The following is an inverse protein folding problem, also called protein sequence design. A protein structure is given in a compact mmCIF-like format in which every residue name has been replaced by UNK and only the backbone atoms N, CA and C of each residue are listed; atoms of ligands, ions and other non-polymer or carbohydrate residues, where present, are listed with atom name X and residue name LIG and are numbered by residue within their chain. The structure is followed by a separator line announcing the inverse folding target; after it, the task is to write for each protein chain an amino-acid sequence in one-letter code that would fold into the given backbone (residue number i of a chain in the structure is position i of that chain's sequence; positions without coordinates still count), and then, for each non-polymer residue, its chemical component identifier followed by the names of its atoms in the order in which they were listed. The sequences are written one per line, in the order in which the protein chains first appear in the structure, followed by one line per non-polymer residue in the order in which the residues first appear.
data_IF_554294058661
#
_entry.id   IF_554294058661
#
_cell.length_a   1.000
_cell.length_b   1.000
_cell.length_c   1.000
_cell.angle_alpha   90.00
_cell.angle_beta   90.00
_cell.angle_gamma   90.00
#
_symmetry.space_group_name_H-M   'P 1'
#
loop_
_entity.id
_entity.type
_entity.pdbx_description
1 polymer ?
#
# COMPACT_ATOMS: atom_id res chain seq x y z
N UNK A 1 -2.69 -2.78 -23.11
CA UNK A 1 -3.54 -2.01 -22.02
C UNK A 1 -4.80 -1.17 -22.98
N UNK A 2 -5.60 -1.09 -22.46
CA UNK A 2 -6.90 -0.73 -22.81
C UNK A 2 -6.70 0.52 -23.43
N UNK A 3 -7.08 0.54 -24.94
CA UNK A 3 -6.88 1.37 -25.92
C UNK A 3 -5.92 1.26 -26.55
N UNK A 4 -4.43 0.72 -25.95
CA UNK A 4 -3.57 0.44 -26.87
C UNK A 4 -3.43 -0.27 -28.38
N UNK A 5 -2.43 -0.01 -28.83
CA UNK A 5 -2.50 -1.26 -30.12
C UNK A 5 -0.90 -1.34 -30.25
N UNK A 6 -0.25 -2.28 -30.42
CA UNK A 6 0.66 -2.80 -31.05
C UNK A 6 0.86 -3.23 -32.90
N UNK A 7 1.97 -2.80 -33.38
CA UNK A 7 2.29 -3.25 -34.30
C UNK A 7 3.54 -3.49 -34.64
N UNK A 8 3.27 -4.67 -35.53
CA UNK A 8 4.80 -5.99 -35.67
C UNK A 8 5.44 -6.00 -36.92
N UNK A 9 6.31 -5.78 -37.02
CA UNK A 9 6.62 -6.20 -38.20
C UNK A 9 6.98 -7.95 -38.39
N UNK A 10 6.80 -8.30 -39.74
CA UNK A 10 6.41 -9.97 -40.12
C UNK A 10 7.38 -10.58 -41.12
N UNK A 11 8.21 -10.99 -40.32
CA UNK A 11 8.92 -11.46 -41.97
C UNK A 11 8.81 -12.92 -42.23
N UNK A 12 8.13 -13.14 -43.76
CA UNK A 12 8.09 -14.42 -44.15
C UNK A 12 8.75 -14.49 -45.48
N UNK A 13 9.08 -15.23 -45.59
CA UNK A 13 9.95 -16.46 -46.82
C UNK A 13 8.96 -16.99 -47.80
N UNK A 14 8.70 -16.62 -49.01
CA UNK A 14 8.33 -17.24 -49.81
C UNK A 14 7.13 -16.65 -50.21
N UNK A 15 6.19 -17.10 -51.30
CA UNK A 15 4.70 -16.84 -51.50
C UNK A 15 3.42 -17.28 -50.41
N UNK A 16 2.50 -16.85 -50.02
CA UNK A 16 1.43 -17.52 -48.78
C UNK A 16 0.59 -17.22 -48.83
N UNK A 17 -0.30 -17.86 -49.92
CA UNK A 17 -1.97 -17.68 -50.05
C UNK A 17 -2.70 -17.71 -49.09
N UNK A 18 -4.03 -17.15 -48.85
CA UNK A 18 -4.84 -17.30 -48.11
C UNK A 18 -4.82 -17.23 -46.54
N UNK A 19 -3.81 -16.01 -46.25
CA UNK A 19 -3.50 -15.52 -44.86
C UNK A 19 -5.18 -15.26 -44.22
N UNK A 20 -5.22 -16.13 -42.97
CA UNK A 20 -6.06 -15.76 -42.61
C UNK A 20 -5.91 -15.38 -40.70
N UNK A 21 -6.50 -14.42 -40.39
CA UNK A 21 -6.03 -14.04 -39.07
C UNK A 21 -7.12 -14.09 -38.01
N UNK A 22 -6.67 -14.69 -36.73
CA UNK A 22 -7.78 -15.03 -36.04
C UNK A 22 -7.54 -14.35 -34.93
N UNK A 23 -8.73 -13.17 -34.56
CA UNK A 23 -8.33 -12.47 -33.03
C UNK A 23 -9.25 -12.73 -31.96
N UNK A 24 -8.91 -12.53 -30.75
CA UNK A 24 -9.63 -13.18 -29.53
C UNK A 24 -10.92 -12.11 -29.97
N UNK A 25 -11.80 -12.63 -29.15
CA UNK A 25 -13.11 -11.74 -29.06
C UNK A 25 -13.17 -10.90 -28.46
N UNK A 26 -13.58 -9.61 -29.08
CA UNK A 26 -13.24 -7.77 -29.09
C UNK A 26 -12.05 -7.16 -29.09
N UNK A 27 -10.92 -8.07 -29.51
CA UNK A 27 -9.36 -7.45 -30.19
C UNK A 27 -9.98 -7.03 -31.73
N UNK A 28 -8.60 -6.50 -32.03
CA UNK A 28 -8.61 -5.81 -33.57
C UNK A 28 -7.28 -6.48 -33.86
N UNK A 29 -7.29 -7.07 -35.02
CA UNK A 29 -6.16 -7.57 -35.34
C UNK A 29 -5.71 -7.22 -37.61
N UNK A 30 -5.23 -6.35 -37.22
CA UNK A 30 -5.14 -5.92 -38.84
C UNK A 30 -3.65 -6.32 -39.50
N UNK A 31 -4.25 -7.48 -40.70
CA UNK A 31 -2.88 -7.81 -41.39
C UNK A 31 -2.88 -6.90 -42.55
N UNK A 32 -1.48 -6.08 -42.70
CA UNK A 32 -1.35 -5.79 -43.76
C UNK A 32 -0.33 -6.46 -44.58
N UNK A 33 -0.73 -7.47 -45.16
CA UNK A 33 0.13 -8.24 -46.14
C UNK A 33 1.26 -7.51 -47.31
N UNK A 34 0.95 -5.98 -47.67
CA UNK A 34 1.66 -5.32 -48.66
C UNK A 34 3.03 -4.55 -47.78
N UNK A 35 2.46 -4.08 -46.40
CA UNK A 35 3.77 -3.60 -45.80
C UNK A 35 3.95 -4.42 -44.83
N UNK A 36 3.83 -5.61 -44.65
CA UNK A 36 4.32 -7.16 -44.01
C UNK A 36 4.25 -6.54 -42.22
N UNK A 37 3.23 -6.30 -42.05
CA UNK A 37 3.17 -5.38 -40.58
C UNK A 37 1.56 -5.98 -40.20
N UNK A 38 1.33 -6.42 -38.91
CA UNK A 38 0.24 -6.94 -38.30
C UNK A 38 -0.38 -5.80 -37.18
N UNK A 39 -1.08 -5.46 -37.11
CA UNK A 39 -1.67 -4.20 -35.85
C UNK A 39 -2.49 -5.08 -34.79
N UNK A 40 -1.98 -5.32 -34.12
CA UNK A 40 -3.21 -6.03 -32.73
C UNK A 40 -3.75 -4.94 -31.82
N UNK A 41 -4.81 -4.61 -31.33
CA UNK A 41 -5.91 -3.88 -30.03
C UNK A 41 -6.37 -4.30 -29.48
N UNK A 42 -6.53 -4.47 -28.24
CA UNK A 42 -7.01 -5.15 -26.64
C UNK A 42 -8.51 -3.89 -27.47
N UNK A 43 -9.55 -4.41 -26.92
CA UNK A 43 -10.83 -3.51 -26.11
C UNK A 43 -10.25 -1.99 -26.14
N UNK A 44 -11.05 -1.08 -26.13
CA UNK A 44 -10.56 0.68 -25.64
C UNK A 44 -11.06 0.65 -24.50
N UNK A 45 -11.97 -0.39 -24.08
CA UNK A 45 -12.86 -0.27 -22.29
C UNK A 45 -12.35 -1.43 -22.02
N UNK A 46 -12.85 -1.53 -20.23
CA UNK A 46 -13.21 -2.71 -19.76
C UNK A 46 -14.72 -3.03 -20.21
N UNK A 47 -14.52 -4.24 -20.10
CA UNK A 47 -16.08 -4.75 -20.66
C UNK A 47 -16.08 -6.49 -19.59
N UNK A 48 -17.39 -6.48 -18.51
CA UNK A 48 -17.45 -7.38 -17.55
C UNK A 48 -17.53 -8.36 -18.69
N UNK A 49 -17.17 -9.88 -18.19
CA UNK A 49 -16.72 -11.13 -18.80
C UNK A 49 -16.19 -10.89 -20.15
N UNK A 50 -14.89 -10.03 -20.34
CA UNK A 50 -14.13 -10.47 -21.29
C UNK A 50 -12.81 -10.87 -20.78
N UNK A 51 -12.55 -12.59 -21.81
CA UNK A 51 -11.54 -13.06 -21.58
C UNK A 51 -10.12 -11.76 -21.82
N UNK A 52 -9.41 -11.77 -20.36
CA UNK A 52 -8.55 -10.71 -20.38
C UNK A 52 -6.70 -11.75 -20.48
N UNK A 53 -6.77 -12.92 -21.24
CA UNK A 53 -6.09 -13.64 -21.99
C UNK A 53 -6.20 -14.34 -23.03
N UNK A 54 -5.45 -14.08 -24.16
CA UNK A 54 -5.82 -14.26 -25.76
C UNK A 54 -4.76 -14.89 -26.26
N UNK A 55 -5.02 -15.59 -27.65
CA UNK A 55 -4.13 -16.27 -28.50
C UNK A 55 -4.48 -16.04 -29.68
N UNK A 56 -3.70 -14.78 -30.03
CA UNK A 56 -3.68 -14.33 -31.66
C UNK A 56 -2.94 -15.35 -32.61
N UNK A 57 -3.77 -15.58 -33.71
CA UNK A 57 -3.14 -16.54 -34.71
C UNK A 57 -3.26 -16.15 -36.14
N UNK A 58 -2.15 -16.16 -36.28
CA UNK A 58 -2.05 -16.29 -38.05
C UNK A 58 -2.15 -17.59 -39.44
N UNK A 59 -2.58 -18.14 -39.51
CA UNK A 59 -2.44 -19.13 -40.51
C UNK A 59 -2.75 -18.97 -41.56
N UNK A 60 -2.06 -19.97 -42.51
CA UNK A 60 -2.20 -20.00 -43.81
C UNK A 60 -2.55 -21.40 -44.75
N UNK A 61 -3.66 -22.08 -45.06
CA UNK A 61 -4.36 -23.62 -45.49
C UNK A 61 -4.46 -24.17 -44.21
N UNK A 62 -4.46 -23.52 -43.24
CA UNK A 62 -4.85 -24.13 -41.60
C UNK A 62 -3.80 -24.64 -40.69
N UNK A 63 -2.78 -24.22 -41.56
CA UNK A 63 -1.38 -24.66 -40.86
C UNK A 63 -0.79 -23.00 -40.25
N UNK A 64 -0.18 -23.13 -38.76
CA UNK A 64 -0.11 -21.72 -38.13
C UNK A 64 1.00 -21.30 -38.55
N UNK A 65 1.10 -19.79 -38.74
CA UNK A 65 2.29 -19.13 -39.02
C UNK A 65 3.11 -18.41 -37.77
N UNK A 66 2.29 -17.97 -37.40
CA UNK A 66 2.19 -17.49 -36.00
C UNK A 66 1.24 -17.16 -34.48
N UNK A 67 1.53 -17.16 -33.73
CA UNK A 67 1.13 -17.66 -32.97
C UNK A 67 1.59 -16.58 -31.30
N UNK A 68 1.03 -15.86 -30.79
CA UNK A 68 1.07 -14.87 -29.76
C UNK A 68 0.30 -14.82 -28.51
N UNK A 69 0.19 -14.90 -27.48
CA UNK A 69 0.09 -14.99 -26.59
C UNK A 69 -0.14 -13.18 -25.64
N UNK A 70 -0.95 -12.76 -25.93
CA UNK A 70 -1.50 -11.37 -25.22
C UNK A 70 -2.84 -11.36 -24.32
N UNK A 71 -2.49 -10.89 -23.14
CA UNK A 71 -3.48 -10.30 -22.39
C UNK A 71 -2.99 -9.01 -21.71
N UNK A 72 -4.89 -8.78 -21.11
CA UNK A 72 -5.02 -7.26 -20.72
C UNK A 72 -5.22 -7.50 -19.10
N UNK A 73 -4.52 -6.57 -17.94
CA UNK A 73 -4.47 -6.22 -16.92
C UNK A 73 -5.53 -6.02 -16.55
N UNK A 74 -6.33 -7.14 -15.61
CA UNK A 74 -7.68 -6.18 -14.60
C UNK A 74 -6.73 -6.23 -13.14
N UNK A 75 -6.62 -4.78 -12.79
CA UNK A 75 -6.15 -4.33 -11.68
C UNK A 75 -7.05 -4.68 -10.39
N UNK A 76 -8.91 -5.22 -10.94
CA UNK A 76 -9.41 -5.64 -9.17
C UNK A 76 -9.39 -7.27 -8.76
N UNK A 77 -8.47 -7.79 -9.94
CA UNK A 77 -8.30 -9.30 -9.72
C UNK A 77 -8.08 -9.64 -7.90
N UNK A 78 -8.68 -10.30 -7.95
CA UNK A 78 -8.33 -10.79 -5.84
C UNK A 78 -6.79 -11.00 -5.77
N UNK A 79 -6.35 -11.76 -6.51
CA UNK A 79 -4.61 -12.20 -6.48
C UNK A 79 -3.76 -11.14 -6.86
N UNK A 80 -4.11 -9.87 -7.49
CA UNK A 80 -3.19 -8.71 -7.79
C UNK A 80 -2.59 -8.37 -6.74
N UNK A 81 -1.81 -8.01 -6.85
CA UNK A 81 -0.59 -7.36 -5.76
C UNK A 81 -0.10 -5.93 -6.19
N UNK A 82 -0.04 -4.97 -5.52
CA UNK A 82 0.37 -3.75 -5.62
C UNK A 82 1.62 -3.06 -4.99
N UNK A 83 2.69 -3.32 -5.18
CA UNK A 83 4.10 -2.59 -4.95
C UNK A 83 3.40 -0.77 -4.76
N UNK A 84 3.27 -0.10 -3.70
CA UNK A 84 3.67 0.99 -4.27
C UNK A 84 5.35 1.35 -3.77
N UNK A 85 5.41 2.30 -4.94
CA UNK A 85 6.94 3.13 -4.41
C UNK A 85 6.99 4.48 -4.44
N UNK A 86 7.40 4.75 -3.11
CA UNK A 86 7.44 6.38 -2.81
C UNK A 86 8.02 7.16 -3.45
N UNK A 87 9.08 6.64 -4.68
CA UNK A 87 9.90 7.44 -5.11
C UNK A 87 11.23 8.11 -4.08
N UNK A 88 11.74 9.38 -3.94
CA UNK A 88 12.29 10.21 -3.29
C UNK A 88 11.66 11.95 -3.61
N UNK A 89 11.57 12.08 -2.11
CA UNK A 89 10.72 12.93 -1.93
C UNK A 89 11.60 14.68 -2.66
N UNK A 90 12.82 14.69 -2.77
CA UNK A 90 13.93 15.52 -3.48
C UNK A 90 14.33 14.94 -5.37
N UNK A 91 14.04 14.02 -5.86
CA UNK A 91 14.52 13.71 -6.75
C UNK A 91 13.36 12.93 -7.80
N UNK A 92 12.59 12.24 -7.08
CA UNK A 92 11.53 11.77 -8.32
C UNK A 92 10.27 11.62 -7.22
N UNK A 93 9.50 11.58 -8.64
CA UNK A 93 7.74 10.85 -8.09
C UNK A 93 7.95 9.53 -7.64
N UNK A 94 6.46 8.82 -7.01
CA UNK A 94 6.19 7.94 -6.98
C UNK A 94 5.89 6.88 -8.03
N UNK A 95 5.64 5.57 -8.17
CA UNK A 95 5.50 4.93 -8.94
C UNK A 95 4.54 3.38 -8.59
N UNK A 96 4.47 3.03 -9.34
CA UNK A 96 2.86 1.42 -9.20
C UNK A 96 3.59 0.41 -9.93
N UNK A 97 4.32 -0.70 -9.30
CA UNK A 97 4.26 -1.61 -9.67
C UNK A 97 3.20 -3.06 -8.88
N UNK A 98 2.57 -3.62 -10.45
CA UNK A 98 1.73 -4.22 -10.28
C UNK A 98 2.17 -6.31 -10.37
N UNK A 99 2.00 -6.91 -10.06
CA UNK A 99 1.61 -8.11 -9.82
C UNK A 99 0.59 -8.96 -10.21
N UNK A 100 0.07 -9.29 -11.60
CA UNK A 100 -0.74 -10.23 -11.99
C UNK A 100 -1.02 -11.82 -11.19
N UNK A 101 -2.70 -11.87 -11.41
CA UNK A 101 -2.24 -13.72 -10.75
C UNK A 101 -1.71 -14.77 -11.01
N UNK A 102 -1.00 -14.31 -12.40
CA UNK A 102 -0.15 -15.28 -12.81
C UNK A 102 1.40 -14.98 -12.07
N UNK A 103 1.68 -13.99 -11.50
CA UNK A 103 2.94 -13.59 -10.64
C UNK A 103 3.75 -13.04 -11.76
N UNK A 104 3.27 -12.58 -13.04
CA UNK A 104 4.00 -11.69 -13.98
C UNK A 104 4.01 -10.04 -13.65
N UNK A 105 5.31 -9.37 -13.82
CA UNK A 105 5.65 -8.15 -13.00
C UNK A 105 5.58 -7.59 -14.23
N UNK A 106 4.53 -6.15 -13.79
CA UNK A 106 4.44 -5.16 -14.65
C UNK A 106 5.27 -3.85 -14.11
N UNK A 107 5.95 -3.39 -14.18
CA UNK A 107 6.72 -1.96 -13.77
C UNK A 107 5.77 -0.87 -14.04
N UNK A 108 5.63 0.24 -13.54
CA UNK A 108 5.37 1.45 -13.79
C UNK A 108 3.71 1.69 -14.59
N UNK A 109 2.76 0.99 -13.70
CA UNK A 109 1.77 0.49 -14.80
C UNK A 109 0.79 1.80 -15.04
N UNK A 110 0.77 2.80 -13.65
CA UNK A 110 -0.26 4.00 -14.23
C UNK A 110 0.50 4.73 -15.15
N UNK A 111 2.35 5.08 -15.02
CA UNK A 111 2.59 5.77 -16.08
C UNK A 111 2.34 5.11 -17.34
N UNK A 112 1.94 3.65 -17.49
CA UNK A 112 2.12 3.15 -19.01
C UNK A 112 1.03 3.34 -19.25
N UNK A 113 -0.04 3.77 -18.32
CA UNK A 113 -1.61 3.94 -18.76
C UNK A 113 -1.94 5.35 -19.19
N UNK A 114 -1.61 6.21 -18.12
CA UNK A 114 -1.48 7.65 -18.22
C UNK A 114 -0.86 8.89 -18.94
N UNK A 115 0.01 8.03 -19.39
CA UNK A 115 1.52 8.73 -20.41
C UNK A 115 1.94 10.10 -19.05
N UNK A 116 1.96 9.73 -17.70
CA UNK A 116 2.33 11.06 -17.15
C UNK A 116 2.30 9.83 -15.50
N UNK A 117 3.65 10.44 -14.47
CA UNK A 117 3.83 9.98 -13.46
C UNK A 117 2.74 10.47 -12.44
N UNK A 118 2.44 9.65 -11.26
CA UNK A 118 1.49 9.70 -10.34
C UNK A 118 1.35 11.15 -9.22
N UNK A 119 2.73 11.04 -8.65
CA UNK A 119 2.80 12.26 -8.07
C UNK A 119 4.33 12.02 -6.99
N UNK A 120 5.13 13.35 -6.29
CA UNK A 120 5.78 13.26 -5.34
C UNK A 120 5.36 12.28 -3.79
N UNK A 121 6.23 11.11 -3.50
CA UNK A 121 6.29 10.45 -2.58
C UNK A 121 4.57 9.99 -2.49
N UNK A 122 4.46 8.86 -3.27
CA UNK A 122 3.22 8.01 -3.13
C UNK A 122 3.45 7.40 -1.75
N UNK A 123 2.18 7.60 -0.69
CA UNK A 123 1.77 6.89 0.45
C UNK A 123 1.24 5.87 0.19
N UNK A 124 0.03 5.84 -0.07
CA UNK A 124 -1.12 5.04 0.37
C UNK A 124 -2.31 4.55 -0.94
N UNK A 125 -3.22 3.80 -0.90
CA UNK A 125 -4.40 3.55 -2.03
C UNK A 125 -5.32 3.07 -1.30
N UNK A 126 -6.42 2.80 -1.92
CA UNK A 126 -7.52 2.16 -1.37
C UNK A 126 -8.18 2.23 -2.67
N UNK A 127 -8.97 1.02 -2.80
CA UNK A 127 -10.30 0.70 -3.68
C UNK A 127 -11.57 0.50 -3.07
N UNK A 128 -12.34 0.73 -3.93
CA UNK A 128 -14.00 0.78 -3.58
C UNK A 128 -14.75 2.11 -4.75
N UNK A 129 -16.41 1.19 -5.04
CA UNK A 129 -17.39 1.53 -6.18
C UNK A 129 -16.25 1.31 -7.40
N UNK A 130 -15.63 0.56 -7.73
CA UNK A 130 -14.77 0.40 -9.09
C UNK A 130 -13.91 1.40 -9.48
N UNK A 131 -13.19 2.04 -8.31
CA UNK A 131 -11.98 3.06 -8.56
C UNK A 131 -10.91 2.60 -7.53
N UNK A 132 -10.09 3.01 -8.51
CA UNK A 132 -8.58 3.40 -7.21
C UNK A 132 -8.39 4.57 -6.84
N UNK A 133 -7.92 4.95 -5.37
CA UNK A 133 -7.55 6.42 -4.86
C UNK A 133 -6.08 6.27 -4.44
N UNK A 134 -5.59 6.96 -5.11
CA UNK A 134 -4.28 7.19 -4.34
C UNK A 134 -3.43 8.76 -3.66
N UNK A 135 -3.04 8.63 -3.29
CA UNK A 135 -2.50 9.88 -2.11
C UNK A 135 -0.68 9.93 -2.15
N UNK A 136 -0.62 11.14 -2.46
CA UNK A 136 0.24 11.40 -2.64
C UNK A 136 1.27 12.68 -1.24
N UNK A 137 2.47 12.98 -0.91
CA UNK A 137 2.53 13.59 0.16
C UNK A 137 2.56 15.01 -0.23
N UNK A 138 3.48 15.37 -1.08
CA UNK A 138 4.10 16.21 -1.96
C UNK A 138 3.30 17.02 -3.03
N UNK A 139 2.70 15.83 -4.04
CA UNK A 139 2.39 16.23 -5.22
C UNK A 139 2.91 16.66 -6.13
N UNK A 140 2.69 17.76 -6.99
CA UNK A 140 3.84 18.46 -7.92
C UNK A 140 4.88 19.15 -7.21
N UNK A 141 5.11 19.70 -6.33
CA UNK A 141 6.15 20.30 -6.10
C UNK A 141 6.72 19.41 -4.45
N UNK A 142 8.10 19.24 -4.82
CA UNK A 142 8.57 18.43 -3.56
C UNK A 142 9.25 19.35 -2.07
N UNK A 143 9.04 18.48 -1.33
CA UNK A 143 9.49 19.33 0.12
C UNK A 143 10.74 20.56 -0.13
N UNK A 144 11.72 20.11 -0.50
CA UNK A 144 13.14 21.32 -1.75
C UNK A 144 12.35 22.26 -2.03
N UNK A 145 10.80 22.36 -2.78
CA UNK A 145 10.45 23.27 -3.45
C UNK A 145 10.44 23.25 -5.00
N UNK A 146 11.21 21.75 -5.57
CA UNK A 146 11.71 21.35 -6.73
C UNK A 146 10.22 21.16 -7.32
N UNK A 147 9.47 21.65 -8.60
CA UNK A 147 8.52 21.00 -9.63
C UNK A 147 8.86 19.63 -9.76
N UNK A 148 7.81 18.61 -9.68
CA UNK A 148 8.02 17.79 -10.77
C UNK A 148 6.81 17.69 -11.52
N UNK A 149 6.62 16.34 -12.46
CA UNK A 149 5.70 16.99 -13.28
C UNK A 149 4.74 15.58 -13.18
N UNK A 150 4.16 15.31 -12.47
CA UNK A 150 2.97 14.70 -11.51
C UNK A 150 1.51 14.70 -11.66
N UNK A 151 1.08 13.92 -11.30
CA UNK A 151 -0.74 14.41 -11.54
C UNK A 151 -1.05 14.95 -10.02
N UNK A 152 -0.31 14.90 -9.30
CA UNK A 152 -0.83 15.51 -7.91
C UNK A 152 -0.66 14.79 -6.22
N UNK A 153 -1.57 15.61 -5.43
CA UNK A 153 -1.96 14.98 -4.27
C UNK A 153 -2.77 13.89 -3.95
N UNK A 154 -3.91 13.76 -5.08
CA UNK A 154 -5.08 13.03 -4.64
C UNK A 154 -5.35 12.48 -6.27
N UNK A 155 -5.15 10.94 -6.37
CA UNK A 155 -5.34 10.63 -8.05
C UNK A 155 -6.79 9.21 -7.73
N UNK A 156 -7.37 9.37 -8.83
CA UNK A 156 -8.48 8.85 -8.84
C UNK A 156 -8.39 7.71 -10.22
N UNK A 157 -8.35 6.96 -10.66
CA UNK A 157 -8.42 5.79 -12.01
C UNK A 157 -9.34 5.12 -11.56
N UNK A 158 -9.90 4.94 -13.19
CA UNK A 158 -11.05 3.38 -12.67
C UNK A 158 -9.75 2.21 -12.36
N UNK A 159 -10.80 1.24 -11.66
CA UNK A 159 -10.01 -0.10 -10.88
C UNK A 159 -10.01 -0.87 -12.15
N UNK A 160 -10.24 -1.19 -12.63
CA UNK A 160 -10.46 -1.87 -13.90
C UNK A 160 -9.02 -1.99 -14.97
N UNK A 161 -9.23 -0.78 -15.35
CA UNK A 161 -8.24 0.08 -16.45
C UNK A 161 -6.72 0.63 -15.81
N UNK A 162 -6.68 1.27 -14.81
CA UNK A 162 -5.86 2.11 -13.86
C UNK A 162 -5.94 3.99 -14.50
N UNK A 163 -6.74 4.08 -16.03
CA UNK A 163 -7.00 4.88 -16.11
C UNK A 163 -7.72 5.87 -15.48
N UNK A 164 -6.72 7.15 -15.53
CA UNK A 164 -7.44 8.08 -14.31
C UNK A 164 -8.27 8.92 -14.98
N UNK A 165 -9.06 8.70 -13.63
CA UNK A 165 -10.63 9.63 -14.10
C UNK A 165 -10.73 11.48 -13.32
N UNK A 166 -10.05 11.40 -12.84
CA UNK A 166 -9.34 12.54 -12.11
C UNK A 166 -8.01 12.89 -11.23
N UNK A 167 -7.46 13.85 -11.26
CA UNK A 167 -6.30 14.19 -10.42
C UNK A 167 -6.38 15.70 -10.02
N UNK A 168 -6.01 16.37 -8.46
CA UNK A 168 -6.10 16.96 -7.93
C UNK A 168 -4.61 16.94 -7.21
N UNK A 169 -4.29 17.90 -7.56
CA UNK A 169 -3.13 18.78 -6.88
C UNK A 169 -3.09 19.63 -5.16
N UNK A 170 -4.50 20.15 -4.75
CA UNK A 170 -4.91 20.73 -4.38
C UNK A 170 -4.20 20.55 -2.82
N UNK A 171 -3.15 21.45 -2.34
CA UNK A 171 -2.77 21.60 -0.86
C UNK A 171 -3.74 21.74 0.55
N UNK A 172 -3.49 21.73 1.23
CA UNK A 172 -4.73 21.66 2.87
C UNK A 172 -4.03 22.06 3.63
N UNK A 173 -4.26 22.43 4.90
CA UNK A 173 -3.56 23.35 5.94
C UNK A 173 -4.65 22.95 7.30
N UNK A 174 -3.50 22.88 7.82
CA UNK A 174 -3.98 23.05 9.62
C UNK A 174 -3.57 24.49 10.27
N UNK A 175 -4.61 24.76 11.02
CA UNK A 175 -4.07 26.08 11.98
C UNK A 175 -3.28 25.52 13.04
N UNK A 176 -2.25 25.63 13.36
CA UNK A 176 -1.15 25.20 14.47
C UNK A 176 -0.88 26.50 15.65
N UNK A 177 -1.07 26.55 16.80
CA UNK A 177 -0.79 27.21 17.62
C UNK A 177 0.76 27.44 17.09
N UNK A 178 0.93 28.70 17.86
CA UNK A 178 2.41 29.38 17.51
C UNK A 178 2.81 30.09 18.45
N UNK A 179 4.01 31.07 19.39
CA UNK A 179 4.20 31.82 20.02
C UNK A 179 3.59 32.99 19.59
N UNK A 180 3.36 33.37 18.49
CA UNK A 180 3.05 34.38 18.08
C UNK A 180 1.34 34.23 17.17
N UNK A 181 0.69 33.06 17.78
CA UNK A 181 -0.42 33.18 17.46
C UNK A 181 -0.92 32.13 16.96
N UNK A 182 -1.63 31.92 15.79
CA UNK A 182 -1.97 30.95 15.36
C UNK A 182 -1.25 30.84 13.81
N UNK A 183 -0.77 29.72 12.62
CA UNK A 183 -0.14 29.58 11.69
C UNK A 183 -0.93 28.72 10.77
N UNK A 184 -0.84 29.01 9.58
CA UNK A 184 -1.43 27.56 8.68
C UNK A 184 0.12 27.07 8.32
N UNK A 185 -0.43 25.56 8.36
CA UNK A 185 0.61 24.24 7.88
C UNK A 185 0.60 23.84 7.49
N UNK A 186 1.44 23.74 6.06
CA UNK A 186 0.90 22.45 4.94
C UNK A 186 0.36 21.12 5.69
N UNK A 187 -0.18 20.53 4.95
CA UNK A 187 -0.49 18.91 5.77
C UNK A 187 0.03 17.77 4.58
N UNK A 188 0.47 16.96 4.90
CA UNK A 188 0.73 15.85 4.10
C UNK A 188 -0.38 14.36 4.31
N UNK A 189 -0.96 14.60 3.90
CA UNK A 189 -1.47 12.87 3.56
C UNK A 189 -0.99 12.03 3.92
N UNK A 190 -1.49 11.18 4.28
CA UNK A 190 0.04 9.19 5.09
C UNK A 190 -1.15 8.44 5.02
N UNK A 191 -2.11 8.15 5.03
CA UNK A 191 -3.03 7.10 4.81
C UNK A 191 -4.44 7.38 4.49
N UNK A 192 -5.04 6.85 3.33
CA UNK A 192 -6.70 7.18 2.68
C UNK A 192 -7.38 5.79 3.37
N UNK A 193 -8.34 5.93 3.85
CA UNK A 193 -9.32 4.69 3.82
C UNK A 193 -10.80 5.06 3.12
N UNK A 194 -11.75 4.30 2.85
CA UNK A 194 -12.94 4.53 1.97
C UNK A 194 -13.90 3.43 2.93
N UNK A 195 -15.02 4.32 3.11
CA UNK A 195 -16.52 3.50 3.72
C UNK A 195 -17.66 3.48 2.52
N UNK A 196 -17.95 4.88 1.72
CA UNK A 196 -18.12 4.27 0.71
C UNK A 196 -17.88 4.98 -0.77
N UNK A 197 -18.28 4.71 -1.72
CA UNK A 197 -18.40 5.26 -3.18
C UNK A 197 -17.80 6.77 -3.29
N UNK A 198 -18.32 7.22 -2.18
CA UNK A 198 -18.68 8.54 -2.04
C UNK A 198 -17.92 9.42 -1.09
N UNK A 199 -17.24 8.43 0.06
CA UNK A 199 -16.59 9.04 1.28
C UNK A 199 -15.77 8.40 1.75
N UNK A 200 -14.73 9.25 2.03
CA UNK A 200 -13.24 8.66 2.48
C UNK A 200 -12.92 9.50 3.78
N UNK A 201 -11.70 8.61 4.18
CA UNK A 201 -11.15 9.27 5.44
C UNK A 201 -9.59 9.20 5.48
N UNK A 202 -8.80 10.90 5.00
CA UNK A 202 -7.43 11.15 4.94
C UNK A 202 -6.77 11.29 6.28
N UNK A 203 -5.49 10.18 6.61
CA UNK A 203 -5.20 10.58 8.05
C UNK A 203 -3.73 11.63 7.51
N UNK A 204 -3.32 12.41 8.11
CA UNK A 204 -2.08 13.73 7.64
C UNK A 204 -1.54 13.95 8.99
N UNK A 205 -0.51 14.41 8.46
CA UNK A 205 0.10 15.14 9.52
C UNK A 205 0.85 16.66 8.45
N UNK A 206 0.90 17.59 10.06
CA UNK A 206 1.91 18.65 8.81
C UNK A 206 3.09 18.68 8.42
N UNK A 207 3.39 19.46 7.61
CA UNK A 207 4.63 19.06 7.04
C UNK A 207 5.78 19.53 7.64
N UNK A 208 5.89 19.83 9.08
CA UNK A 208 7.05 19.84 10.24
C UNK A 208 6.79 18.51 11.06
N UNK A 209 6.11 17.49 10.38
CA UNK A 209 5.59 16.51 11.02
C UNK A 209 5.46 16.43 12.66
N UNK A 210 5.18 17.10 13.24
CA UNK A 210 5.19 18.04 14.96
C UNK A 210 4.09 18.25 15.49
N UNK A 211 3.27 19.28 14.53
CA UNK A 211 2.88 20.66 15.10
C UNK A 211 1.21 20.35 15.48
N UNK A 212 1.07 19.46 14.22
CA UNK A 212 -0.32 18.68 14.07
C UNK A 212 -0.62 17.45 13.27
N UNK A 213 -1.48 16.58 13.85
CA UNK A 213 -1.74 15.52 13.15
C UNK A 213 -3.45 15.43 13.28
N UNK A 214 -3.98 14.31 12.49
CA UNK A 214 -5.64 14.71 12.66
C UNK A 214 -6.45 13.45 11.33
N UNK A 215 -7.50 13.44 11.60
CA UNK A 215 -8.64 12.99 10.52
C UNK A 215 -9.29 13.99 9.74
N UNK A 216 -9.30 13.72 8.48
CA UNK A 216 -10.25 14.50 7.93
C UNK A 216 -11.53 13.81 6.65
N UNK A 217 -12.29 14.01 6.42
CA UNK A 217 -13.40 13.40 5.50
C UNK A 217 -13.09 13.93 3.89
N UNK A 218 -12.93 12.74 3.38
CA UNK A 218 -12.65 12.97 1.90
C UNK A 218 -13.61 12.88 0.83
N UNK A 219 -14.26 13.65 0.05
CA UNK A 219 -14.91 13.49 -0.76
C UNK A 219 -14.23 12.54 -2.01
N UNK A 220 -14.97 11.03 -2.26
CA UNK A 220 -14.18 10.40 -3.27
C UNK A 220 -14.21 10.78 -4.73
N UNK A 221 -15.59 11.30 -4.69
CA UNK A 221 -16.06 11.80 -6.15
C UNK A 221 -14.95 12.91 -6.99
N UNK A 222 -14.82 14.17 -5.96
CA UNK A 222 -14.41 15.44 -6.32
C UNK A 222 -12.91 15.64 -5.66
N UNK A 223 -12.37 14.58 -4.76
CA UNK A 223 -11.19 14.85 -4.35
C UNK A 223 -11.10 15.84 -3.42
N UNK A 224 -11.84 16.29 -3.10
CA UNK A 224 -12.17 17.21 -2.09
C UNK A 224 -12.12 16.92 -0.43
N UNK A 225 -11.08 17.07 0.02
CA UNK A 225 -10.17 16.66 1.31
C UNK A 225 -11.90 18.19 2.42
N UNK A 226 -12.17 17.78 3.22
CA UNK A 226 -12.78 18.66 4.07
C UNK A 226 -11.49 19.23 4.78
N UNK A 227 -12.20 21.33 5.42
CA UNK A 227 -11.42 21.97 5.85
C UNK A 227 -10.56 21.81 7.46
N UNK A 228 -11.64 21.11 7.86
CA UNK A 228 -12.05 20.59 9.63
C UNK A 228 -11.72 19.30 9.81
N UNK A 229 -11.16 18.67 10.48
CA UNK A 229 -10.87 17.53 11.28
C UNK A 229 -11.87 17.18 12.05
N UNK A 230 -12.22 15.64 11.99
CA UNK A 230 -13.12 15.13 12.51
C UNK A 230 -12.50 15.35 14.16
N UNK A 231 -13.84 15.51 15.37
CA UNK A 231 -13.91 16.16 16.44
C UNK A 231 -12.75 14.72 17.14
N UNK A 232 -11.51 14.81 18.01
CA UNK A 232 -11.51 14.05 19.00
C UNK A 232 -10.31 13.26 18.35
N UNK A 233 -9.69 13.51 17.49
CA UNK A 233 -8.90 12.82 16.27
C UNK A 233 -7.38 13.45 15.88
N UNK A 234 -6.97 14.66 16.93
CA UNK A 234 -5.63 15.29 17.32
C UNK A 234 -4.76 14.34 17.44
N UNK A 235 -3.96 14.05 17.03
CA UNK A 235 -2.67 13.45 17.95
C UNK A 235 -2.36 11.83 17.35
N UNK A 236 -3.51 11.50 16.38
CA UNK A 236 -3.59 10.15 15.76
C UNK A 236 -1.83 9.98 15.19
N UNK A 237 -1.27 8.97 15.61
CA UNK A 237 -0.26 8.38 15.19
C UNK A 237 0.14 8.34 13.14
N UNK A 238 1.19 9.21 13.19
CA UNK A 238 1.57 9.43 12.01
C UNK A 238 2.92 9.67 12.06
N UNK A 239 3.88 9.68 10.76
CA UNK A 239 5.08 9.86 10.41
C UNK A 239 5.19 10.40 9.05
N UNK A 240 5.90 10.95 8.49
CA UNK A 240 6.43 10.69 6.92
C UNK A 240 7.17 9.39 6.44
N UNK A 241 6.52 9.61 5.47
CA UNK A 241 7.44 8.18 4.92
C UNK A 241 6.08 6.79 5.11
N UNK A 242 6.82 5.87 4.44
CA UNK A 242 5.74 4.51 4.33
C UNK A 242 5.72 3.60 5.96
N UNK A 243 6.69 3.92 6.90
CA UNK A 243 6.55 3.80 8.00
C UNK A 243 5.49 4.18 9.42
N UNK A 244 4.25 4.32 9.33
CA UNK A 244 3.47 5.11 9.79
C UNK A 244 2.28 3.74 9.98
N UNK A 245 1.53 4.51 11.41
CA UNK A 245 0.65 3.43 11.55
C UNK A 245 -0.42 3.61 10.54
N UNK A 246 -1.15 2.32 10.10
CA UNK A 246 -2.46 2.67 8.98
C UNK A 246 -3.60 2.96 9.77
N UNK A 247 -5.00 3.54 9.34
CA UNK A 247 -6.18 3.24 9.68
C UNK A 247 -6.64 1.78 9.16
N UNK A 248 -7.44 1.54 10.09
CA UNK A 248 -7.87 0.04 9.67
C UNK A 248 -9.95 0.19 9.10
N UNK A 249 -10.43 -0.35 8.52
CA UNK A 249 -11.80 -0.54 8.06
C UNK A 249 -12.55 -1.74 8.38
N UNK A 250 -13.60 -1.67 9.44
CA UNK A 250 -14.27 -3.19 9.41
C UNK A 250 -15.93 -2.16 9.35
N UNK A 251 -16.53 -2.71 8.77
CA UNK A 251 -18.42 -2.78 8.99
C UNK A 251 -18.59 -1.36 9.47
N UNK A 252 -18.15 -0.25 8.36
CA UNK A 252 -18.07 1.05 8.52
C UNK A 252 -17.70 2.04 9.94
N UNK A 253 -17.12 1.40 10.70
CA UNK A 253 -16.18 1.60 11.64
C UNK A 253 -14.74 2.38 11.07
N UNK A 254 -13.66 3.07 11.27
CA UNK A 254 -12.63 3.15 11.16
C UNK A 254 -11.61 3.23 11.92
N UNK A 255 -11.00 2.44 12.29
CA UNK A 255 -10.04 2.17 13.35
C UNK A 255 -8.41 2.84 13.17
N UNK A 256 -8.15 3.94 14.12
CA UNK A 256 -6.91 4.19 14.60
C UNK A 256 -6.12 4.39 15.51
N UNK A 257 -4.74 4.63 15.82
CA UNK A 257 -3.81 4.61 16.39
C UNK A 257 -3.77 5.93 17.13
N UNK A 258 -4.19 6.57 18.47
CA UNK A 258 -3.82 8.07 18.79
C UNK A 258 -3.35 8.07 20.59
N UNK A 259 -1.64 8.25 19.74
CA UNK A 259 -0.69 7.95 21.50
C UNK A 259 -0.55 7.23 21.57
N UNK A 260 -1.38 6.73 23.14
CA UNK A 260 -1.30 5.75 23.76
C UNK A 260 -2.96 4.60 23.47
N UNK A 261 -3.83 5.08 22.88
CA UNK A 261 -5.52 5.20 22.61
C UNK A 261 -5.39 4.75 21.11
N UNK A 262 -5.97 3.63 20.96
CA UNK A 262 -7.11 3.46 19.66
C UNK A 262 -8.56 3.83 19.45
N UNK A 263 -8.64 4.83 18.65
CA UNK A 263 -10.22 5.56 18.63
C UNK A 263 -10.46 4.68 17.73
N UNK A 264 -11.89 4.77 17.15
CA UNK A 264 -12.58 4.14 16.85
C UNK A 264 -13.75 5.23 15.78
N UNK A 265 -14.17 5.24 14.67
CA UNK A 265 -14.70 7.05 14.15
C UNK A 265 -15.65 6.00 13.70
N UNK A 266 -17.28 6.55 14.01
CA UNK A 266 -18.43 6.06 13.55
C UNK A 266 -18.56 6.91 11.91
N UNK A 267 -18.44 5.96 10.93
CA UNK A 267 -18.62 6.94 9.43
C UNK A 267 -20.01 7.17 9.00
N UNK A 268 -20.98 6.68 9.94
CA UNK A 268 -22.25 7.11 9.52
C UNK A 268 -22.90 8.83 10.71
N UNK A 269 -21.45 8.93 11.37
CA UNK A 269 -21.85 10.24 12.20
C UNK A 269 -20.44 11.38 12.50
N UNK A 270 -19.58 10.64 11.85
CA UNK A 270 -18.39 11.57 11.41
C UNK A 270 -17.63 11.63 13.00
N UNK A 271 -17.38 10.26 13.77
CA UNK A 271 -17.44 10.92 15.27
C UNK A 271 -16.95 9.92 15.88
N UNK A 272 -15.39 10.26 16.67
CA UNK A 272 -15.03 9.15 17.83
C UNK A 272 -16.06 8.64 18.42
N UNK A 273 -16.44 7.36 18.32
CA UNK A 273 -17.46 6.42 19.28
C UNK A 273 -16.69 5.75 20.68
N UNK A 274 -15.65 5.32 20.11
CA UNK A 274 -14.94 4.48 21.18
C UNK A 274 -13.53 4.87 21.18
N UNK A 275 -12.99 5.10 22.48
CA UNK A 275 -11.58 5.51 22.99
C UNK A 275 -10.87 4.13 23.57
N UNK A 276 -10.34 2.99 23.79
CA UNK A 276 -9.46 2.82 24.53
C UNK A 276 -8.25 3.38 24.93
N UNK A 277 -7.61 3.53 25.88
CA UNK A 277 -6.73 4.07 26.61
C UNK A 277 -5.31 3.46 27.35
N UNK A 278 -4.81 3.09 26.95
CA UNK A 278 -3.42 2.39 27.54
C UNK A 278 -2.27 3.40 28.11
N UNK A 279 -2.57 3.59 29.19
CA UNK A 279 -1.61 4.36 30.23
C UNK A 279 -0.30 4.19 29.77
N UNK A 280 1.21 5.37 29.66
CA UNK A 280 2.41 4.54 29.87
C UNK A 280 2.45 3.42 28.54
N UNK A 281 1.67 3.35 27.84
CA UNK A 281 2.03 2.69 26.32
C UNK A 281 1.84 3.58 25.35
N UNK A 282 2.32 3.15 24.21
CA UNK A 282 2.13 3.56 22.96
C UNK A 282 1.53 2.93 21.67
N UNK A 283 0.44 3.29 21.19
CA UNK A 283 0.08 2.59 19.83
C UNK A 283 1.05 2.47 19.14
N UNK A 284 1.55 1.31 18.13
CA UNK A 284 2.55 1.36 17.33
C UNK A 284 1.93 0.88 15.77
N UNK A 285 1.19 0.36 15.77
CA UNK A 285 0.18 -0.08 14.78
C UNK A 285 -1.20 -0.84 14.57
N UNK A 286 -1.95 -0.92 13.44
CA UNK A 286 -3.06 -1.89 13.42
C UNK A 286 -3.33 -2.77 12.54
N UNK A 287 -3.66 -3.92 12.41
CA UNK A 287 -3.91 -4.69 11.60
C UNK A 287 -5.30 -5.56 11.67
N UNK A 288 -6.14 -5.69 10.69
CA UNK A 288 -7.14 -6.87 10.67
C UNK A 288 -6.66 -8.21 10.40
N UNK A 289 -6.98 -9.23 11.10
CA UNK A 289 -6.67 -10.40 11.04
C UNK A 289 -7.98 -11.66 10.39
N UNK A 290 -7.19 -12.30 10.56
CA UNK A 290 -8.05 -13.74 9.41
C UNK A 290 -9.63 -13.52 9.88
N UNK A 291 -9.80 -13.39 11.35
CA UNK A 291 -10.67 -13.59 12.39
C UNK A 291 -11.90 -12.33 12.04
N UNK A 292 -11.35 -11.09 11.72
CA UNK A 292 -11.89 -10.22 11.26
C UNK A 292 -11.74 -9.22 12.30
N UNK A 293 -11.29 -9.84 13.48
CA UNK A 293 -10.29 -8.80 14.40
C UNK A 293 -9.99 -7.32 14.38
N UNK A 294 -9.71 -6.74 14.85
CA UNK A 294 -8.42 -5.66 14.81
C UNK A 294 -7.58 -5.49 15.86
N UNK A 295 -6.84 -5.88 15.88
CA UNK A 295 -5.11 -5.80 16.49
C UNK A 295 -4.61 -4.86 16.48
N UNK A 296 -4.08 -4.44 17.46
CA UNK A 296 -3.23 -3.20 17.47
C UNK A 296 -2.14 -3.49 18.41
N UNK A 297 -0.79 -3.14 18.20
CA UNK A 297 0.47 -3.76 18.78
C UNK A 297 1.03 -2.16 19.93
N UNK A 298 1.30 -2.36 20.78
CA UNK A 298 1.62 -1.37 22.06
C UNK A 298 2.87 -1.76 22.51
N UNK A 299 3.80 -0.75 22.72
CA UNK A 299 5.12 -0.33 23.25
C UNK A 299 4.46 -1.66 24.86
N UNK A 300 5.58 -2.00 25.44
CA UNK A 300 5.62 -1.65 26.77
C UNK A 300 5.36 -0.66 27.70
N UNK A 301 5.22 -0.51 28.86
CA UNK A 301 5.10 0.82 29.84
C UNK A 301 6.35 1.13 29.61
N UNK A 302 7.11 2.45 29.68
CA UNK A 302 8.21 2.63 29.79
C UNK A 302 8.33 4.35 30.11
N UNK A 303 9.46 4.90 30.61
CA UNK A 303 9.73 6.07 31.10
C UNK A 303 11.42 6.25 30.62
N UNK A 304 11.57 7.44 30.05
CA UNK A 304 12.38 8.25 29.44
C UNK A 304 13.77 8.81 30.76
N UNK A 305 14.75 8.02 30.90
CA UNK A 305 15.74 8.41 32.09
C UNK A 305 16.71 9.21 31.13
N UNK A 306 17.06 10.79 31.48
CA UNK A 306 17.95 11.51 30.45
C UNK A 306 16.84 12.69 29.74
N UNK A 307 17.88 13.94 29.37
CA UNK A 307 17.42 14.80 28.72
C UNK A 307 17.90 15.14 27.75
N UNK A 308 18.10 13.95 26.83
CA UNK A 308 18.19 13.45 25.65
C UNK A 308 16.55 12.76 24.64
N UNK A 309 15.64 13.19 25.34
CA UNK A 309 14.15 13.45 24.95
C UNK A 309 14.07 12.04 23.93
N UNK A 310 13.78 12.11 22.65
CA UNK A 310 13.53 10.97 21.50
C UNK A 310 14.51 10.13 21.70
N UNK A 311 16.04 10.08 22.07
CA UNK A 311 16.90 9.57 22.17
C UNK A 311 17.61 9.23 24.06
N UNK A 312 17.11 9.29 24.53
CA UNK A 312 17.15 9.22 25.92
C UNK A 312 16.60 7.44 26.43
N UNK A 313 17.33 6.96 27.01
CA UNK A 313 17.55 6.24 27.95
C UNK A 313 16.04 5.30 28.14
N UNK A 314 15.63 4.11 27.18
CA UNK A 314 14.15 4.02 27.84
C UNK A 314 14.09 2.71 28.61
N UNK A 315 13.60 2.82 29.54
CA UNK A 315 13.51 2.36 30.80
C UNK A 315 12.08 1.38 30.88
N UNK A 316 12.35 0.25 30.39
CA UNK A 316 10.69 -0.60 30.11
C UNK A 316 10.77 -1.09 31.71
N UNK A 317 9.20 -0.55 31.63
CA UNK A 317 8.55 -1.11 33.14
C UNK A 317 7.92 -2.56 32.68
N UNK A 318 7.10 -2.86 31.40
CA UNK A 318 6.16 -3.91 31.49
C UNK A 318 6.69 -4.82 29.80
N UNK A 319 6.16 -5.64 29.89
CA UNK A 319 6.34 -5.79 28.47
C UNK A 319 5.61 -5.26 27.27
N UNK A 320 5.81 -5.16 25.73
CA UNK A 320 4.92 -5.43 24.82
C UNK A 320 3.55 -5.66 24.90
N UNK A 321 2.29 -5.50 24.29
CA UNK A 321 1.39 -6.31 24.37
C UNK A 321 0.51 -5.94 23.17
N UNK A 322 -0.55 -7.09 23.08
CA UNK A 322 -1.81 -6.95 21.62
C UNK A 322 -2.66 -6.58 21.95
N UNK A 323 -3.37 -5.86 21.72
CA UNK A 323 -5.13 -5.90 22.02
C UNK A 323 -5.47 -6.36 20.88
N UNK A 324 -6.93 -6.61 20.94
CA UNK A 324 -7.88 -7.21 19.89
C UNK A 324 -9.16 -6.42 20.08
N UNK A 325 -9.97 -5.89 18.76
CA UNK A 325 -10.90 -4.93 18.56
C UNK A 325 -12.04 -5.91 17.91
N UNK A 326 -13.14 -6.17 18.51
CA UNK A 326 -14.48 -6.30 17.15
C UNK A 326 -13.86 -5.82 16.07
N UNK A 327 -15.54 -5.84 15.61
CA UNK A 327 -16.25 -4.84 14.58
C UNK A 327 -16.82 -3.65 15.25
N UNK A 328 -17.01 -3.45 16.15
CA UNK A 328 -18.11 -2.39 17.17
C UNK A 328 -16.63 -1.40 17.85
N UNK A 329 -15.40 -2.31 18.03
CA UNK A 329 -14.55 -1.32 18.70
C UNK A 329 -14.71 -1.94 20.30
N UNK A 330 -14.89 -3.15 20.35
CA UNK A 330 -14.75 -3.46 21.92
C UNK A 330 -13.61 -4.04 22.15
N UNK A 331 -13.31 -4.50 23.32
CA UNK A 331 -11.88 -4.78 23.52
C UNK A 331 -12.26 -6.45 23.65
N UNK A 332 -11.86 -7.86 22.91
CA UNK A 332 -11.90 -8.90 23.14
C UNK A 332 -11.18 -9.49 23.63
N UNK A 333 -9.63 -9.24 23.60
CA UNK A 333 -9.12 -9.89 24.22
C UNK A 333 -7.15 -9.15 24.33
N UNK A 334 -6.75 -9.14 24.98
CA UNK A 334 -5.29 -8.67 25.54
C UNK A 334 -4.30 -9.79 25.78
N UNK A 335 -3.05 -9.51 25.34
CA UNK A 335 -1.86 -10.55 25.02
C UNK A 335 -0.92 -9.82 25.52
N UNK A 336 -0.08 -10.18 26.66
CA UNK A 336 1.27 -9.62 26.86
C UNK A 336 2.59 -10.33 25.81
N UNK A 337 3.22 -9.68 24.76
CA UNK A 337 4.49 -10.44 24.67
C UNK A 337 5.53 -10.84 25.40
N UNK A 338 6.36 -11.88 24.84
CA UNK A 338 7.67 -11.98 25.68
C UNK A 338 8.77 -10.84 26.02
N UNK A 339 8.88 -10.47 26.66
CA UNK A 339 10.08 -9.52 27.32
C UNK A 339 10.86 -9.10 26.26
N UNK A 340 11.55 -10.06 25.91
CA UNK A 340 12.57 -9.78 24.56
C UNK A 340 11.82 -8.41 23.29
N UNK A 341 10.12 -8.71 23.63
CA UNK A 341 9.96 -8.13 22.64
C UNK A 341 10.05 -6.15 22.81
N UNK A 342 10.95 -5.56 22.36
CA UNK A 342 10.84 -3.91 22.45
C UNK A 342 10.51 -3.65 21.28
N UNK A 343 9.51 -2.65 21.56
CA UNK A 343 9.53 -1.62 20.35
C UNK A 343 9.98 -0.68 20.34
N UNK A 344 10.23 0.26 19.40
CA UNK A 344 10.58 1.71 19.12
C UNK A 344 9.58 2.67 20.03
N UNK A 345 10.07 3.53 20.60
CA UNK A 345 9.19 4.26 21.68
C UNK A 345 9.26 5.60 20.57
N UNK A 346 8.61 6.85 21.14
CA UNK A 346 8.61 8.34 20.65
C UNK A 346 7.54 8.46 19.53
N UNK A 347 6.91 9.67 19.88
CA UNK A 347 5.91 10.21 18.60
C UNK A 347 6.55 10.00 17.20
N UNK A 348 7.51 10.34 16.75
CA UNK A 348 7.79 10.63 15.57
C UNK A 348 8.59 8.99 15.03
N UNK A 349 8.08 8.38 15.76
CA UNK A 349 9.01 6.62 15.42
C UNK A 349 7.79 5.89 14.49
N UNK A 350 8.77 5.17 13.74
CA UNK A 350 8.04 4.32 12.79
C UNK A 350 7.00 3.73 13.58
N UNK A 351 6.00 3.06 12.66
CA UNK A 351 5.05 1.82 13.13
C UNK A 351 5.76 0.77 13.05
N UNK A 352 5.72 -0.09 13.40
CA UNK A 352 6.04 -1.78 13.87
C UNK A 352 5.94 -2.82 12.05
N UNK A 353 5.27 -1.95 11.36
CA UNK A 353 5.10 -2.67 9.90
C UNK A 353 4.13 -3.83 10.20
N UNK A 354 3.12 -3.69 11.07
CA UNK A 354 1.89 -4.62 11.39
C UNK A 354 1.19 -5.10 9.99
N UNK A 355 1.27 -6.38 9.76
CA UNK A 355 0.47 -6.84 9.17
C UNK A 355 -0.12 -8.14 9.21
N UNK A 356 -1.16 -8.74 8.78
CA UNK A 356 -2.19 -9.93 9.10
C UNK A 356 -2.20 -10.50 7.68
N UNK A 357 -2.04 -11.83 7.85
CA UNK A 357 -2.12 -13.22 7.10
C UNK A 357 -4.04 -13.12 6.77
N UNK A 358 -4.37 -13.10 6.26
CA UNK A 358 -6.29 -13.34 5.61
C UNK A 358 -6.55 -14.22 5.70
N UNK A 359 -5.82 -16.00 5.98
CA UNK A 359 -6.02 -17.05 6.60
C UNK A 359 -5.89 -17.87 7.72
N UNK A 360 -4.97 -17.12 8.12
CA UNK A 360 -3.84 -18.10 9.68
C UNK A 360 -3.75 -16.75 10.92
N UNK A 361 -3.92 -17.17 11.74
CA UNK A 361 -3.64 -16.53 13.08
C UNK A 361 -2.49 -16.23 13.10
N UNK A 362 -1.34 -15.20 11.84
CA UNK A 362 -0.61 -14.60 11.92
C UNK A 362 -0.61 -13.32 12.13
N UNK A 363 0.37 -12.82 12.83
CA UNK A 363 0.90 -11.48 12.71
C UNK A 363 2.30 -11.23 12.31
N UNK A 364 2.67 -10.04 11.77
CA UNK A 364 3.92 -10.48 10.96
C UNK A 364 4.44 -8.75 11.24
N UNK A 365 5.25 -8.33 12.67
CA UNK A 365 6.26 -6.85 12.57
C UNK A 365 7.26 -6.95 12.87
N UNK A 366 7.83 -5.91 12.93
CA UNK A 366 9.67 -5.51 13.27
C UNK A 366 8.95 -5.38 15.38
N UNK A 367 9.58 -6.26 15.97
CA UNK A 367 9.76 -6.92 17.46
C UNK A 367 11.17 -6.16 18.11
N UNK A 368 11.91 -5.06 17.23
CA UNK A 368 12.53 -4.48 17.70
C UNK A 368 13.02 -3.01 17.92
N UNK A 369 14.05 -2.08 18.53
CA UNK A 369 13.60 -1.13 18.30
C UNK A 369 14.61 -0.35 17.92
N UNK A 370 15.64 -0.98 17.05
CA UNK A 370 16.52 -0.24 15.75
C UNK A 370 15.29 0.57 14.66
N UNK A 371 15.82 1.80 14.41
CA UNK A 371 15.25 2.28 13.26
C UNK A 371 15.23 1.52 11.61
N UNK A 372 16.30 0.88 11.68
CA UNK A 372 17.01 0.07 10.44
C UNK A 372 16.75 -1.19 10.65
N UNK A 373 15.96 -1.51 11.00
CA UNK A 373 15.51 -3.02 10.78
C UNK A 373 15.52 -3.79 9.87
N UNK A 374 16.33 -4.99 9.59
CA UNK A 374 16.31 -5.81 8.78
C UNK A 374 15.43 -7.07 8.71
N UNK A 375 15.09 -7.33 10.12
CA UNK A 375 14.38 -8.17 10.43
C UNK A 375 12.85 -8.30 11.09
N UNK A 376 11.79 -9.05 11.16
CA UNK A 376 10.51 -9.57 11.00
C UNK A 376 10.69 -10.45 12.05
N UNK A 377 9.38 -10.44 13.14
CA UNK A 377 8.57 -11.63 13.80
C UNK A 377 7.58 -11.98 13.45
N UNK A 378 7.00 -13.20 13.61
CA UNK A 378 5.24 -13.03 13.81
C UNK A 378 4.99 -13.83 15.30
N UNK A 379 4.14 -13.43 15.05
CA UNK A 379 3.03 -13.74 16.16
C UNK A 379 1.58 -14.31 15.46
N UNK A 380 1.62 -15.63 16.52
CA UNK A 380 0.53 -16.15 16.69
C UNK A 380 -0.93 -15.73 17.47
N UNK A 381 -2.30 -15.07 17.04
CA UNK A 381 -3.02 -14.56 17.96
C UNK A 381 -3.88 -15.69 18.50
N UNK A 382 -3.96 -16.64 18.20
CA UNK A 382 -5.04 -18.27 19.02
C UNK A 382 -3.84 -18.41 20.41
N UNK A 383 -2.42 -19.18 19.17
CA UNK A 383 -1.59 -19.98 20.67
C UNK A 383 -0.49 -18.94 21.47
N UNK A 384 -0.48 -17.81 21.00
CA UNK A 384 0.66 -16.76 21.83
C UNK A 384 1.73 -17.21 21.36
N UNK A 385 2.16 -18.21 19.87
CA UNK A 385 3.35 -18.79 19.87
C UNK A 385 4.09 -17.51 18.90
N UNK A 386 5.80 -17.27 19.36
CA UNK A 386 6.48 -16.34 19.10
C UNK A 386 7.71 -16.59 18.24
N UNK A 387 7.72 -16.48 17.08
CA UNK A 387 8.93 -17.02 16.15
C UNK A 387 9.93 -15.62 15.77
N UNK A 388 10.48 -15.49 16.39
CA UNK A 388 11.71 -14.46 16.56
C UNK A 388 12.63 -14.60 15.17
N UNK A 389 12.99 -13.05 14.61
CA UNK A 389 14.05 -13.36 13.50
C UNK A 389 13.21 -14.15 12.64
N UNK A 390 12.06 -14.64 12.27
CA UNK A 390 11.76 -14.87 11.33
C UNK A 390 11.69 -14.90 9.72
N UNK A 391 11.31 -13.45 9.88
CA UNK A 391 12.36 -12.70 8.26
C UNK A 391 14.01 -12.10 8.99
N UNK A 392 14.66 -13.06 8.35
CA UNK A 392 16.15 -12.46 8.74
C UNK A 392 16.94 -11.70 7.57
N UNK A 393 18.14 -10.87 8.29
CA UNK A 393 18.51 -9.77 7.41
C UNK A 393 19.10 -10.89 5.97
N UNK A 394 19.62 -10.76 4.93
CA UNK A 394 20.32 -11.04 4.16
C UNK A 394 21.31 -11.33 4.61
N UNK A 395 22.17 -12.23 4.92
CA UNK A 395 22.98 -12.92 5.11
C UNK A 395 24.46 -12.71 4.61
N UNK A 396 24.28 -12.56 3.29
CA UNK A 396 25.88 -12.02 2.35
C UNK A 396 25.59 -10.55 1.93
N UNK A 397 24.60 -9.79 2.44
CA UNK A 397 24.21 -8.32 2.58
C UNK A 397 24.57 -7.81 0.94
N UNK A 398 25.12 -9.09 0.09
CA UNK A 398 24.91 -9.01 -1.64
C UNK A 398 24.23 -8.48 -2.30
N UNK A 399 22.90 -7.97 -1.75
CA UNK A 399 21.25 -7.55 -2.20
C UNK A 399 21.32 -6.69 -2.64
N UNK A 400 21.42 -6.38 -4.02
CA UNK A 400 21.39 -4.86 -4.52
C UNK A 400 19.97 -4.78 -4.42
N UNK A 401 19.83 -3.23 -3.77
CA UNK A 401 18.40 -2.70 -3.04
C UNK A 401 18.78 -2.31 -1.51
N UNK A 402 19.33 -2.81 -1.01
CA UNK A 402 19.28 -2.70 0.80
C UNK A 402 18.76 -3.37 0.85
N UNK A 403 19.18 -3.60 2.81
CA UNK A 403 18.35 -4.67 3.73
C UNK A 403 17.10 -4.30 4.70
N UNK A 404 17.12 -2.66 5.14
CA UNK A 404 16.10 -2.09 5.59
C UNK A 404 14.84 -2.07 5.07
N UNK A 405 14.22 -2.94 6.19
CA UNK A 405 12.37 -3.06 5.63
C UNK A 405 12.20 -1.80 6.06
N UNK A 406 11.05 -1.23 4.81
CA UNK A 406 10.67 -0.12 4.24
C UNK A 406 9.28 -0.27 4.01
N UNK A 407 8.46 0.03 4.39
CA UNK A 407 7.14 0.15 4.18
C UNK A 407 6.62 -0.59 4.44
N UNK A 408 5.30 -1.10 4.36
CA UNK A 408 4.33 -2.18 5.04
C UNK A 408 4.68 -3.17 4.35
N UNK A 409 4.86 -4.74 5.09
CA UNK A 409 4.71 -6.03 4.37
C UNK A 409 3.20 -6.01 4.58
N UNK A 410 3.03 -7.50 3.38
CA UNK A 410 1.44 -7.60 3.43
C UNK A 410 1.70 -9.62 2.99
N UNK A 411 0.98 -10.03 3.46
CA UNK A 411 0.43 -11.45 3.44
C UNK A 411 -0.32 -11.77 1.85
N UNK A 412 0.00 -12.40 0.93
CA UNK A 412 -1.23 -12.78 -0.23
C UNK A 412 -1.66 -13.33 -0.07
N UNK A 413 -3.26 -13.31 0.18
CA UNK A 413 -4.53 -14.01 0.61
C UNK A 413 -4.47 -15.12 -0.35
N UNK A 414 -3.85 -16.12 -1.61
CA UNK A 414 -3.86 -17.26 -1.76
C UNK A 414 -3.02 -17.95 -1.23
N UNK A 415 -1.55 -17.50 -1.74
CA UNK A 415 -0.70 -17.90 -1.97
C UNK A 415 0.13 -18.39 0.13
N UNK A 416 -0.27 -17.13 0.63
CA UNK A 416 0.12 -17.21 2.01
C UNK A 416 1.37 -16.60 2.16
N UNK A 417 1.77 -15.88 0.90
CA UNK A 417 3.92 -15.44 0.90
C UNK A 417 3.88 -14.28 1.39
N UNK A 418 4.48 -14.33 2.05
CA UNK A 418 4.71 -12.82 3.00
C UNK A 418 5.90 -11.68 2.11
N UNK A 419 5.59 -10.51 1.67
CA UNK A 419 6.08 -9.64 1.03
C UNK A 419 6.93 -8.90 1.67
N UNK A 420 7.76 -8.72 1.59
CA UNK A 420 8.07 -7.25 2.25
C UNK A 420 9.47 -6.54 1.41
N UNK A 421 9.39 -5.40 1.19
CA UNK A 421 10.16 -3.98 1.12
C UNK A 421 11.39 -3.80 1.81
N UNK A 422 12.28 -3.89 0.90
CA UNK A 422 13.34 -3.35 1.60
C UNK A 422 14.09 -2.11 0.75
N UNK A 423 14.76 -1.18 1.43
CA UNK A 423 15.46 -0.20 0.75
C UNK A 423 16.79 0.02 1.23
N UNK A 424 17.32 0.92 0.33
CA UNK A 424 18.88 1.40 0.56
C UNK A 424 18.22 3.06 0.38
N UNK A 425 17.32 3.40 0.28
CA UNK A 425 16.89 4.94 0.12
C UNK A 425 17.14 5.62 -1.31
N UNK A 426 18.03 4.57 -2.60
CA UNK A 426 18.18 5.39 -3.76
C UNK A 426 17.45 4.52 -4.58
N UNK A 427 17.66 3.10 -4.29
CA UNK A 427 16.55 1.78 -4.82
C UNK A 427 16.14 0.86 -3.89
N UNK A 428 15.56 -0.36 -4.11
CA UNK A 428 15.23 -0.86 -3.39
C UNK A 428 14.91 -2.48 -3.69
N UNK A 429 14.55 -3.49 -3.43
CA UNK A 429 13.64 -4.69 -3.40
C UNK A 429 12.60 -5.08 -3.07
N UNK A 430 12.05 -5.81 -3.86
CA UNK A 430 10.73 -6.78 -2.91
C UNK A 430 11.08 -7.92 -2.86
N UNK A 431 11.16 -8.49 -1.85
CA UNK A 431 11.19 -9.99 -1.01
C UNK A 431 9.89 -10.52 -1.06
N UNK A 432 9.63 -12.29 -1.32
CA UNK A 432 8.73 -12.91 -1.52
C UNK A 432 9.26 -13.92 -0.50
N UNK A 433 8.62 -14.32 0.50
CA UNK A 433 8.78 -15.52 1.15
C UNK A 433 7.89 -16.30 1.18
N UNK A 434 8.21 -17.42 1.65
CA UNK A 434 7.14 -19.09 2.06
C UNK A 434 6.91 -18.73 3.31
N UNK A 435 6.21 -18.98 4.21
CA UNK A 435 5.60 -18.28 5.35
C UNK A 435 5.37 -19.85 6.12
N UNK A 436 4.75 -20.98 4.94
CA UNK A 436 3.75 -21.96 5.67
C UNK A 436 4.82 -22.81 6.36
N UNK A 437 5.99 -22.40 6.78
CA UNK A 437 7.06 -23.48 7.54
C UNK A 437 7.25 -22.76 8.63
N UNK A 438 8.24 -23.56 9.71
CA UNK A 438 9.17 -22.86 10.66
C UNK A 438 9.93 -21.71 10.13
N UNK A 439 10.56 -21.81 9.87
CA UNK A 439 11.41 -20.71 8.66
C UNK A 439 10.86 -20.24 7.53
N UNK A 440 10.70 -18.99 7.62
CA UNK A 440 10.62 -18.43 5.91
C UNK A 440 11.80 -18.47 5.38
N UNK A 441 11.51 -19.15 4.10
CA UNK A 441 12.15 -19.35 2.55
C UNK A 441 11.59 -18.34 1.84
N UNK A 442 12.66 -17.82 1.45
CA UNK A 442 12.78 -16.71 0.22
C UNK A 442 12.32 -17.44 -1.25
N UNK A 443 11.72 -17.42 -1.47
CA UNK A 443 10.33 -17.46 -2.94
C UNK A 443 10.95 -16.56 -3.96
N UNK A 444 11.59 -15.56 -3.97
CA UNK A 444 11.74 -14.72 -5.11
C UNK A 444 12.16 -13.31 -4.50
N UNK A 445 12.78 -12.75 -5.54
CA UNK A 445 13.27 -10.83 -5.30
C UNK A 445 13.24 -10.18 -6.52
N UNK A 446 12.64 -8.99 -6.65
CA UNK A 446 12.26 -8.09 -7.24
C UNK A 446 12.86 -6.43 -7.35
N UNK A 447 14.19 -6.78 -7.99
CA UNK A 447 14.81 -5.47 -7.67
C UNK A 447 13.98 -4.16 -8.65
N UNK A 448 13.85 -2.62 -7.36
CA UNK A 448 13.86 -1.76 -7.82
C UNK A 448 14.37 -0.97 -7.82
N UNK A 449 14.15 -0.42 -9.23
CA UNK A 449 15.14 1.31 -9.52
C UNK A 449 15.31 2.39 -8.85
N UNK A 450 13.55 2.68 -8.78
CA UNK A 450 12.24 3.67 -7.67
C UNK A 450 13.17 3.25 -5.98
N UNK A 451 13.31 4.27 -5.23
CA UNK A 451 13.40 4.59 -3.91
C UNK A 451 12.62 3.87 -3.11
N UNK A 452 12.27 3.33 -1.69
CA UNK A 452 11.59 3.39 -0.77
C UNK A 452 10.45 2.56 -1.32
N UNK A 453 10.07 1.39 -1.18
CA UNK A 453 8.50 1.37 -1.20
C UNK A 453 7.82 1.89 -0.32
N UNK A 454 6.74 2.18 -0.24
CA UNK A 454 5.56 2.90 0.48
C UNK A 454 4.55 1.30 0.71
N UNK A 455 4.86 0.81 0.72
CA UNK A 455 3.89 -0.69 1.00
C UNK A 455 3.86 -1.87 -0.04
N UNK A 456 2.90 -3.03 -0.22
CA UNK A 456 2.54 -4.14 -0.47
C UNK A 456 1.10 -3.83 -0.20
N UNK A 457 0.11 -4.12 -1.22
CA UNK A 457 -1.30 -4.49 -0.64
C UNK A 457 -1.57 -5.12 -1.78
N UNK A 458 -2.64 -5.87 -1.90
CA UNK A 458 -3.34 -6.86 -2.57
C UNK A 458 -4.84 -6.24 -2.94
N UNK A 459 -5.26 -6.41 -4.09
CA UNK A 459 -6.88 -6.04 -4.39
C UNK A 459 -7.83 -6.61 -3.67
N UNK A 460 -7.48 -8.41 -2.70
CA UNK A 460 -8.07 -8.81 -1.89
C UNK A 460 -8.60 -7.96 -1.08
N UNK A 461 -7.61 -7.19 0.00
CA UNK A 461 -8.35 -6.17 1.06
C UNK A 461 -9.14 -5.26 0.58
N UNK A 462 -9.70 -5.00 -0.01
CA UNK A 462 -10.87 -3.99 -0.51
C UNK A 462 -12.28 -4.62 -1.06
N UNK A 463 -11.72 -6.48 -1.32
CA UNK A 463 -13.27 -6.90 -1.18
C UNK A 463 -14.50 -6.38 -0.26
N UNK A 464 -15.69 -6.50 -0.81
CA UNK A 464 -16.28 -6.57 0.43
C UNK A 464 -16.64 -7.66 1.11
N UNK A 465 -16.20 -9.09 0.82
CA UNK A 465 -16.02 -9.98 1.70
C UNK A 465 -15.18 -9.68 2.81
N UNK A 466 -13.78 -8.97 2.35
CA UNK A 466 -12.96 -8.57 3.32
C UNK A 466 -13.18 -7.76 4.18
N UNK A 467 -13.62 -6.62 4.01
CA UNK A 467 -13.91 -5.28 4.34
C UNK A 467 -14.97 -5.56 5.76
N UNK A 468 -16.32 -6.14 5.17
CA UNK A 468 -17.49 -6.97 6.32
C UNK A 468 -17.22 -7.94 7.16
N UNK A 469 -15.99 -8.51 6.69
CA UNK A 469 -15.45 -9.84 8.11
C UNK A 469 -15.48 -9.62 8.85
#
# INVERSE_FOLDING_TARGET
KYGGSEVRSLTAEGWIPQVRTTAPARWTADLNIARRTLRVAPPAEYLEGQDLENTLRIESDGEPLFSQDYYVLDFTHPEGTFVLMEGNMTTENGSIVYFDQHMRYHERVYEEVNDNEIGNVLQDMYMIGGRIYFITQNGRTSSTGTTFNGDGRFVICDAHTMKRILARDMPFYAQVASSSGTRSTLCWPQHIVAVSPEKGYIQYSTSDMESHSGIRTVNLVSGVIATTDIPDTYGVFTKTGATKARMTVSRGKVFAGRGNSVIVIDSATDRVVREHTYPDRQVKDLAKGADGKIYAVFTGEFEIDGDLGYYGNVVWKSPAMIAAFDAEGEVVSEQTLPETVKLRTGTASPSVQLCASFRQPWLYFIGKTDFSATEAMRYNYETGQVDWDYITADIDGSHEGGSLIYGYMGVHPTTEQLWVGKSSYTNSRIHVYDVSRSDAVEYGSYYQKKASPAGVDFAYRFTEEWINR
#
